data_IF_146892615076
#
_entry.id   IF_146892615076
#
_cell.length_a   1.000
_cell.length_b   1.000
_cell.length_c   1.000
_cell.angle_alpha   90.00
_cell.angle_beta   90.00
_cell.angle_gamma   90.00
#
_symmetry.space_group_name_H-M   'P 1'
#
loop_
_entity.id
_entity.type
_entity.pdbx_description
1 polymer ?
#
# COMPACT_ATOMS: atom_id res chain seq x y z
N UNK A 1 -12.34 -29.70 -21.20
CA UNK A 1 -10.81 -29.00 -21.08
C UNK A 1 -11.27 -27.45 -21.11
N UNK A 2 -11.06 -26.71 -20.25
CA UNK A 2 -11.26 -25.66 -19.92
C UNK A 2 -9.65 -24.90 -19.69
N UNK A 3 -9.30 -23.91 -20.49
CA UNK A 3 -7.93 -23.31 -20.77
C UNK A 3 -8.01 -22.25 -19.48
N UNK A 4 -7.21 -22.24 -18.55
CA UNK A 4 -6.17 -21.38 -17.49
C UNK A 4 -6.41 -20.41 -18.09
N UNK A 5 -6.52 -19.14 -18.09
CA UNK A 5 -6.10 -17.68 -18.21
C UNK A 5 -4.38 -17.59 -17.84
N UNK A 6 -3.62 -17.80 -18.60
CA UNK A 6 -2.78 -17.53 -18.03
C UNK A 6 -2.37 -15.88 -17.04
N UNK A 7 -2.42 -15.91 -15.80
CA UNK A 7 -2.60 -14.81 -14.97
C UNK A 7 -1.50 -13.91 -15.43
N UNK A 8 -2.04 -12.32 -15.26
CA UNK A 8 -1.22 -11.23 -15.61
C UNK A 8 -0.01 -11.17 -14.52
N UNK A 9 1.59 -11.19 -15.00
CA UNK A 9 2.31 -10.60 -14.07
C UNK A 9 2.67 -9.62 -13.38
N UNK A 10 2.85 -9.18 -12.50
CA UNK A 10 3.26 -8.58 -11.77
C UNK A 10 4.67 -7.72 -11.31
N UNK A 11 4.94 -6.88 -11.96
CA UNK A 11 6.01 -6.16 -12.31
C UNK A 11 6.45 -5.67 -10.08
N UNK A 12 7.70 -6.34 -10.23
CA UNK A 12 8.39 -5.80 -9.28
C UNK A 12 9.23 -5.13 -9.17
N UNK A 13 9.42 -3.65 -8.39
CA UNK A 13 10.55 -2.99 -8.16
C UNK A 13 11.65 -3.28 -7.35
N UNK A 14 12.49 -3.44 -8.05
CA UNK A 14 13.91 -3.83 -7.22
C UNK A 14 15.22 -2.30 -6.57
N UNK A 15 14.82 -2.11 -5.37
CA UNK A 15 15.47 -1.25 -4.86
C UNK A 15 16.95 -1.33 -4.30
N UNK A 16 17.75 -0.55 -4.57
CA UNK A 16 19.20 -0.92 -3.56
C UNK A 16 18.95 -1.00 -2.21
N UNK A 17 19.85 -1.29 -1.44
CA UNK A 17 19.84 -1.56 0.00
C UNK A 17 20.20 -0.65 0.40
N UNK A 18 20.82 0.75 0.25
CA UNK A 18 20.42 1.78 0.84
C UNK A 18 19.02 2.29 1.03
N UNK A 19 18.72 2.37 0.03
CA UNK A 19 17.31 2.96 -0.29
C UNK A 19 16.35 1.80 0.58
N UNK A 20 16.29 0.85 0.52
CA UNK A 20 15.22 0.06 1.54
C UNK A 20 15.88 0.27 2.79
N UNK A 21 16.89 0.53 3.17
CA UNK A 21 17.53 0.63 4.47
C UNK A 21 16.79 2.14 4.90
N UNK A 22 17.02 3.20 4.39
CA UNK A 22 16.26 4.49 4.32
C UNK A 22 14.64 4.32 4.81
N UNK A 23 14.66 3.45 3.53
CA UNK A 23 13.12 3.66 3.54
C UNK A 23 12.43 2.55 4.94
N UNK A 24 12.65 2.12 5.56
CA UNK A 24 12.85 1.23 6.83
C UNK A 24 12.91 2.00 8.05
N UNK A 25 13.49 2.80 8.31
CA UNK A 25 14.52 3.89 9.33
C UNK A 25 13.02 5.23 9.10
N UNK A 26 12.93 5.48 8.10
CA UNK A 26 11.18 6.38 8.11
C UNK A 26 10.13 5.50 8.08
N UNK A 27 10.20 4.38 7.90
CA UNK A 27 8.80 3.48 8.30
C UNK A 27 8.91 3.71 9.68
N UNK A 28 9.61 3.08 10.10
CA UNK A 28 10.08 3.14 11.63
C UNK A 28 9.54 4.25 12.48
N UNK A 29 10.24 5.24 12.06
CA UNK A 29 9.77 6.75 12.37
C UNK A 29 8.29 7.13 12.07
N UNK A 30 7.89 6.92 11.27
CA UNK A 30 6.46 7.24 10.96
C UNK A 30 5.21 6.15 11.52
N UNK A 31 5.60 5.34 11.46
CA UNK A 31 4.73 4.60 12.53
C UNK A 31 3.74 5.08 13.69
N UNK A 32 4.22 5.76 14.84
CA UNK A 32 3.58 6.52 15.65
C UNK A 32 3.09 7.16 15.59
N UNK A 33 3.08 8.10 14.68
CA UNK A 33 2.28 9.69 13.78
C UNK A 33 1.24 8.79 13.55
N UNK A 34 1.23 7.49 12.16
CA UNK A 34 0.59 7.12 11.38
C UNK A 34 -0.90 6.23 12.53
N UNK A 35 -0.49 5.87 13.59
CA UNK A 35 -1.06 5.10 14.23
C UNK A 35 -2.41 5.93 15.12
N UNK A 36 -2.11 7.38 15.32
CA UNK A 36 -3.06 8.27 15.60
C UNK A 36 -4.09 8.61 15.23
N UNK A 37 -3.80 7.91 13.53
CA UNK A 37 -5.55 8.98 12.69
C UNK A 37 -5.56 7.43 12.23
N UNK A 38 -5.23 6.38 12.16
CA UNK A 38 -5.95 5.44 11.37
C UNK A 38 -7.18 4.50 12.42
N UNK A 39 -8.01 4.90 11.91
CA UNK A 39 -9.65 3.68 12.24
C UNK A 39 -9.11 2.80 13.29
N UNK A 40 -9.92 2.20 13.75
CA UNK A 40 -9.68 0.44 14.32
C UNK A 40 -10.18 -0.13 13.64
N UNK A 41 -11.54 0.03 12.82
CA UNK A 41 -11.89 -0.93 11.59
C UNK A 41 -10.55 -1.08 10.68
N UNK A 42 -9.33 -0.24 10.15
CA UNK A 42 -8.29 -0.57 9.75
C UNK A 42 -7.01 -1.50 10.03
N UNK A 43 -7.43 -3.45 9.71
CA UNK A 43 -6.55 -3.97 10.12
C UNK A 43 -4.91 -3.89 9.09
N UNK A 44 -5.05 -3.33 7.66
CA UNK A 44 -3.98 -3.41 6.76
C UNK A 44 -3.30 -2.99 7.23
N UNK A 45 -1.79 -3.65 7.17
CA UNK A 45 -0.49 -3.34 7.52
C UNK A 45 -0.33 -2.62 8.60
N UNK A 46 -0.69 -3.13 9.55
CA UNK A 46 -0.39 -2.16 10.97
C UNK A 46 0.02 -3.17 12.02
N UNK A 47 1.01 -2.97 12.83
CA UNK A 47 1.09 -3.70 13.89
C UNK A 47 -0.02 -4.35 14.67
N UNK A 48 0.42 -5.54 15.31
CA UNK A 48 -0.68 -6.38 16.31
C UNK A 48 -2.59 -6.48 15.24
N UNK A 49 -2.30 -6.44 14.05
CA UNK A 49 -3.68 -6.32 13.38
C UNK A 49 -3.05 -7.47 12.19
N UNK A 50 -4.30 -8.14 12.30
CA UNK A 50 -4.28 -9.58 10.83
C UNK A 50 -5.61 -9.54 10.24
N UNK A 51 -5.44 -9.85 9.15
CA UNK A 51 -7.01 -10.60 8.18
C UNK A 51 -8.05 -11.05 9.34
N UNK A 52 -7.00 -11.67 10.62
CA UNK A 52 -8.24 -12.44 11.35
C UNK A 52 -9.26 -11.55 11.70
N UNK A 53 -9.20 -10.40 12.42
CA UNK A 53 -9.70 -9.06 12.62
C UNK A 53 -10.88 -8.95 11.92
N UNK A 54 -10.80 -8.75 10.70
CA UNK A 54 -11.84 -8.52 9.52
C UNK A 54 -12.58 -9.85 9.35
N UNK A 55 -11.92 -10.90 9.52
CA UNK A 55 -12.61 -12.37 9.53
C UNK A 55 -13.79 -12.47 10.23
N UNK A 56 -12.89 -12.35 11.60
CA UNK A 56 -13.89 -12.17 12.80
C UNK A 56 -14.82 -11.43 13.10
N UNK A 57 -15.02 -10.24 12.94
CA UNK A 57 -15.94 -9.22 12.72
C UNK A 57 -17.00 -9.71 11.93
N UNK A 58 -16.31 -10.18 10.55
CA UNK A 58 -17.61 -10.59 9.48
C UNK A 58 -18.33 -11.81 10.05
N UNK A 59 -17.55 -12.99 10.93
CA UNK A 59 -18.50 -13.94 11.42
C UNK A 59 -19.45 -13.62 12.73
N UNK A 60 -19.06 -12.70 13.30
CA UNK A 60 -20.18 -12.19 14.55
C UNK A 60 -20.94 -11.73 13.82
N UNK A 61 -20.72 -10.54 12.94
CA UNK A 61 -21.85 -10.03 12.19
C UNK A 61 -22.62 -11.02 11.56
N UNK A 62 -22.08 -11.92 11.00
CA UNK A 62 -23.11 -13.20 10.40
C UNK A 62 -24.24 -13.66 11.34
N UNK A 63 -23.03 -14.19 12.52
CA UNK A 63 -24.07 -15.03 13.81
C UNK A 63 -25.31 -14.27 14.03
N UNK A 64 -25.11 -12.75 14.47
CA UNK A 64 -25.55 -11.67 15.15
C UNK A 64 -27.37 -11.49 14.13
N UNK A 65 -27.03 -11.57 12.62
CA UNK A 65 -27.67 -11.47 11.98
C UNK A 65 -28.45 -12.78 11.65
N UNK A 66 -28.15 -13.69 12.42
CA UNK A 66 -28.90 -15.01 12.14
C UNK A 66 -29.85 -15.16 13.14
N UNK A 67 -29.39 -14.36 14.39
CA UNK A 67 -29.75 -14.62 15.67
C UNK A 67 -31.23 -13.77 15.73
N UNK A 68 -30.73 -12.50 15.33
CA UNK A 68 -31.55 -11.19 15.09
C UNK A 68 -32.77 -11.08 13.86
N UNK A 69 -32.79 -12.35 13.15
CA UNK A 69 -33.60 -12.49 11.88
C UNK A 69 -33.86 -11.28 11.03
N UNK A 70 -32.52 -10.47 10.75
CA UNK A 70 -32.34 -9.36 10.07
C UNK A 70 -31.94 -9.55 8.70
N UNK A 71 -31.92 -8.58 8.01
CA UNK A 71 -31.22 -9.22 6.73
C UNK A 71 -29.90 -7.68 6.41
N UNK A 72 -28.79 -8.23 6.51
CA UNK A 72 -27.99 -7.13 5.86
C UNK A 72 -27.30 -6.93 4.16
N UNK A 73 -26.72 -6.49 3.78
CA UNK A 73 -25.71 -6.43 2.64
C UNK A 73 -24.21 -6.07 2.69
N UNK A 74 -23.59 -6.64 2.28
CA UNK A 74 -22.10 -6.43 1.95
C UNK A 74 -21.91 -5.77 1.28
N UNK A 75 -20.65 -4.71 0.64
CA UNK A 75 -20.20 -4.21 -0.35
C UNK A 75 -18.70 -4.62 -0.09
N UNK A 76 -18.10 -5.54 -0.99
CA UNK A 76 -16.69 -5.63 -1.27
C UNK A 76 -16.10 -4.63 -2.29
N UNK A 77 -15.58 -3.60 -1.73
CA UNK A 77 -14.65 -2.48 -2.99
C UNK A 77 -13.27 -3.14 -2.89
N UNK A 78 -12.76 -3.53 -4.36
CA UNK A 78 -11.27 -3.38 -4.41
C UNK A 78 -10.71 -2.73 -5.29
N UNK A 79 -10.19 -2.39 -4.92
CA UNK A 79 -9.14 -1.12 -5.87
C UNK A 79 -8.02 -2.11 -6.70
N UNK A 80 -8.56 -1.83 -7.96
CA UNK A 80 -7.80 -2.07 -9.24
C UNK A 80 -6.12 -1.38 -9.22
N UNK A 81 -5.26 -2.15 -9.27
CA UNK A 81 -3.80 -1.62 -9.33
C UNK A 81 -3.25 -0.28 -8.02
N UNK A 82 -3.82 -0.74 -6.57
CA UNK A 82 -4.08 0.34 -5.63
C UNK A 82 -2.63 1.21 -5.24
N UNK A 83 -1.87 0.19 -5.36
CA UNK A 83 -0.28 1.27 -5.67
C UNK A 83 0.25 1.95 -6.34
N UNK A 84 -0.40 2.01 -7.75
CA UNK A 84 0.30 2.47 -8.88
C UNK A 84 -0.72 3.53 -9.00
N UNK A 85 -1.76 3.38 -8.49
CA UNK A 85 -2.93 4.67 -9.12
C UNK A 85 -2.20 5.97 -7.81
N UNK A 86 -2.19 5.55 -6.87
CA UNK A 86 -1.22 7.15 -5.58
C UNK A 86 -1.32 8.02 -6.01
N UNK A 87 -1.78 9.32 -6.23
CA UNK A 87 -1.65 10.78 -6.65
C UNK A 87 -0.69 11.15 -5.49
N UNK A 88 0.77 10.87 -6.03
CA UNK A 88 1.85 11.70 -5.15
C UNK A 88 1.81 13.49 -4.75
N UNK A 89 1.18 13.96 -5.30
CA UNK A 89 0.98 15.52 -4.85
C UNK A 89 -0.19 15.57 -3.40
N UNK A 90 -1.27 14.33 -3.95
CA UNK A 90 -2.20 14.45 -2.90
C UNK A 90 -1.46 13.63 -1.49
N UNK A 91 -0.90 12.35 -1.77
CA UNK A 91 -0.42 11.98 -0.61
C UNK A 91 0.66 13.26 0.38
N UNK A 92 1.46 13.90 -0.29
CA UNK A 92 2.54 14.86 -0.18
C UNK A 92 1.64 15.55 1.07
N UNK A 93 0.19 16.30 0.25
CA UNK A 93 -0.40 17.08 1.12
C UNK A 93 -0.73 16.38 2.57
N UNK A 94 -1.54 14.97 2.24
CA UNK A 94 -2.00 14.38 3.15
C UNK A 94 -0.85 14.44 4.37
N UNK A 95 0.69 14.40 3.55
CA UNK A 95 1.76 13.82 5.33
C UNK A 95 2.38 15.20 5.90
N UNK A 96 1.95 15.71 5.27
CA UNK A 96 1.80 17.53 5.44
C UNK A 96 1.83 17.67 7.47
N UNK A 97 0.33 17.18 7.66
CA UNK A 97 -0.86 16.87 8.25
C UNK A 97 -0.25 15.55 9.41
N UNK A 98 0.20 14.82 8.71
CA UNK A 98 0.63 13.37 9.69
C UNK A 98 1.80 12.94 10.20
N UNK A 99 3.18 13.62 9.21
CA UNK A 99 4.48 13.56 9.79
C UNK A 99 4.97 14.70 9.83
N UNK A 100 6.50 14.75 10.76
CA UNK A 100 7.29 15.83 10.32
C UNK A 100 7.70 16.05 9.44
N UNK A 101 8.20 17.11 9.66
CA UNK A 101 9.15 17.96 8.02
C UNK A 101 10.26 17.03 7.66
N UNK A 102 10.93 17.21 8.70
CA UNK A 102 11.85 15.84 8.53
C UNK A 102 11.57 14.35 7.64
N UNK A 103 10.62 13.50 8.60
CA UNK A 103 9.97 12.60 7.95
C UNK A 103 9.46 12.62 6.23
N UNK A 104 8.44 14.05 6.52
CA UNK A 104 7.98 14.35 4.78
C UNK A 104 8.97 14.58 3.91
N UNK A 105 9.93 15.07 4.21
CA UNK A 105 11.16 15.85 3.36
C UNK A 105 12.11 14.41 2.44
N UNK A 106 12.31 13.33 3.72
CA UNK A 106 12.53 12.05 3.05
C UNK A 106 11.73 11.38 2.34
N UNK A 107 10.28 11.23 2.60
CA UNK A 107 9.15 10.86 1.84
C UNK A 107 8.70 11.24 0.58
N UNK A 108 9.31 12.84 0.26
CA UNK A 108 9.58 13.17 -1.14
C UNK A 108 10.79 12.87 -2.27
N UNK A 109 11.96 12.84 -1.09
CA UNK A 109 12.72 12.81 -1.87
C UNK A 109 12.42 10.99 -2.20
N UNK A 110 12.14 10.14 -1.04
CA UNK A 110 11.62 8.31 -1.87
C UNK A 110 11.24 8.42 -2.89
N UNK A 111 9.69 9.24 -3.10
CA UNK A 111 8.94 9.30 -3.85
C UNK A 111 9.24 9.59 -5.20
N UNK A 112 10.32 10.88 -5.44
CA UNK A 112 10.85 11.86 -6.32
C UNK A 112 11.89 11.09 -7.08
N UNK A 113 12.46 10.53 -6.41
CA UNK A 113 13.81 9.88 -7.18
C UNK A 113 13.36 8.07 -7.87
N UNK A 114 12.27 7.86 -8.28
CA UNK A 114 11.87 6.91 -8.93
C UNK A 114 12.29 6.68 -10.14
N UNK A 115 13.25 6.31 -10.84
CA UNK A 115 13.47 6.02 -11.94
C UNK A 115 13.29 3.96 -11.98
N UNK A 116 12.62 3.78 -12.58
CA UNK A 116 12.56 2.37 -13.21
C UNK A 116 12.82 1.74 -14.48
N UNK A 117 13.64 0.63 -13.94
CA UNK A 117 14.86 0.52 -15.21
C UNK A 117 14.25 -1.11 -15.39
N UNK A 118 13.53 -1.37 -16.53
CA UNK A 118 12.46 -2.64 -16.97
C UNK A 118 13.67 -3.41 -17.38
N UNK A 119 14.18 -4.80 -16.97
CA UNK A 119 14.57 -5.95 -16.93
C UNK A 119 13.42 -7.03 -17.32
N UNK A 120 13.79 -6.94 -18.71
CA UNK A 120 12.66 -8.08 -19.48
C UNK A 120 13.77 -9.39 -20.01
N UNK A 121 13.34 -10.22 -19.10
CA UNK A 121 14.41 -11.76 -19.85
C UNK A 121 14.21 -11.76 -20.70
N UNK A 122 15.06 -11.29 -21.73
CA UNK A 122 15.00 -12.10 -23.36
C UNK A 122 15.02 -10.72 -24.46
N UNK A 123 14.91 -9.47 -23.92
CA UNK A 123 15.28 -8.17 -24.27
C UNK A 123 16.58 -7.10 -24.61
N UNK A 124 16.76 -6.85 -25.51
CA UNK A 124 18.36 -6.43 -25.77
C UNK A 124 18.34 -4.91 -25.68
N UNK A 125 17.37 -4.07 -25.45
CA UNK A 125 16.57 -2.53 -25.03
C UNK A 125 16.53 -2.21 -23.66
N UNK A 126 16.62 -1.54 -23.37
CA UNK A 126 16.21 -0.81 -21.92
C UNK A 126 15.48 0.41 -22.23
N UNK A 127 14.20 0.54 -21.93
CA UNK A 127 13.13 1.87 -22.08
C UNK A 127 13.33 1.77 -20.49
N UNK A 128 14.08 3.05 -20.02
CA UNK A 128 13.93 3.50 -18.90
C UNK A 128 12.43 4.34 -19.10
N UNK A 129 11.40 4.26 -17.86
CA UNK A 129 10.19 5.19 -18.11
C UNK A 129 9.98 5.97 -16.37
N UNK A 130 10.01 7.14 -16.33
CA UNK A 130 9.47 7.99 -15.53
C UNK A 130 8.26 7.27 -14.68
N UNK A 131 8.13 7.01 -13.46
CA UNK A 131 6.81 7.21 -12.99
C UNK A 131 6.46 8.25 -11.95
N UNK A 132 5.60 9.02 -12.56
CA UNK A 132 5.46 9.95 -11.68
C UNK A 132 3.64 9.92 -10.87
N UNK A 133 3.42 8.56 -10.88
CA UNK A 133 2.40 8.25 -10.34
C UNK A 133 2.44 6.99 -9.27
N UNK A 134 1.89 6.78 -8.33
CA UNK A 134 1.79 5.46 -7.17
C UNK A 134 3.30 4.96 -6.26
N UNK A 135 3.30 4.44 -5.49
CA UNK A 135 4.36 4.25 -4.87
C UNK A 135 5.21 2.61 -5.57
N UNK A 136 6.59 2.51 -5.07
CA UNK A 136 7.72 1.72 -5.66
C UNK A 136 6.66 0.19 -4.93
N UNK A 137 6.24 -0.76 -5.97
CA UNK A 137 6.30 -2.42 -5.47
C UNK A 137 7.27 -2.98 -5.15
N UNK A 138 7.28 -3.00 -3.49
CA UNK A 138 8.64 -3.95 -2.93
C UNK A 138 9.19 -2.87 -1.94
N UNK A 139 8.90 -1.89 -2.20
CA UNK A 139 9.28 -0.90 -0.74
C UNK A 139 8.64 -1.29 0.58
N UNK A 140 9.31 -1.25 1.74
CA UNK A 140 8.64 -1.42 3.01
C UNK A 140 7.96 -0.40 3.21
N UNK A 141 8.20 0.85 3.15
CA UNK A 141 7.31 2.39 3.06
C UNK A 141 6.04 2.14 2.17
N UNK A 142 5.90 1.51 1.60
CA UNK A 142 4.99 1.54 0.50
C UNK A 142 3.61 1.26 0.71
N UNK A 143 3.72 0.04 2.14
CA UNK A 143 2.20 -0.13 2.29
C UNK A 143 1.95 1.12 3.69
N UNK A 144 2.65 1.82 4.20
CA UNK A 144 1.95 2.61 5.21
C UNK A 144 1.69 3.95 4.22
N UNK A 145 2.28 4.65 3.21
CA UNK A 145 1.64 5.46 2.37
C UNK A 145 0.39 4.92 1.79
N UNK A 146 0.00 3.91 1.32
CA UNK A 146 -1.05 3.69 0.87
C UNK A 146 -2.51 3.63 1.93
N UNK A 147 -1.96 3.17 3.51
CA UNK A 147 -2.67 3.22 4.44
C UNK A 147 -2.65 4.58 4.75
N UNK A 148 -2.26 5.70 5.03
CA UNK A 148 -2.22 6.96 4.77
C UNK A 148 -3.12 7.40 3.57
N UNK A 149 -3.08 7.23 2.50
CA UNK A 149 -3.95 7.65 1.59
C UNK A 149 -5.26 7.66 1.35
N UNK A 150 -5.76 6.31 2.18
CA UNK A 150 -7.04 6.22 2.03
C UNK A 150 -7.70 6.36 3.40
#
# INVERSE_FOLDING_TARGET
>A
MSSKKRGRGRGRTLLNTIRKDLSKIVLERTKPYVEQYLSHSQSGFRPNRSSSDVAWTHKWLAAKVNIENIAIKIAGIDMSAAFDTINRETLLKILEDVVNEDEHRIIRFLLSNTIIDTKIIGATEKKPFFSNVGTPKGDSLSPALFTIYL
#
